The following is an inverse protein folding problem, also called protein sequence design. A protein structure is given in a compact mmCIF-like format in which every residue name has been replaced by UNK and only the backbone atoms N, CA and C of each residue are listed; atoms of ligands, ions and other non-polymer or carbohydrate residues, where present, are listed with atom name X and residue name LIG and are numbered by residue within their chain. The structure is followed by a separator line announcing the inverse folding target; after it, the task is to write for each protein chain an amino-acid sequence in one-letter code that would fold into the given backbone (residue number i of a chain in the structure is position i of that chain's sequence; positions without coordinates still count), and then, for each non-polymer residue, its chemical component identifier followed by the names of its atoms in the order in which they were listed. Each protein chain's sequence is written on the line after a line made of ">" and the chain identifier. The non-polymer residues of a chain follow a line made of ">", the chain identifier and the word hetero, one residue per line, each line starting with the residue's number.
data_IF_008776304590
#
_entry.id   IF_008776304590
#
_cell.length_a   1.000
_cell.length_b   1.000
_cell.length_c   1.000
_cell.angle_alpha   90.00
_cell.angle_beta   90.00
_cell.angle_gamma   90.00
#
_symmetry.space_group_name_H-M   'P 1'
#
loop_
_entity.id
_entity.type
_entity.pdbx_description
1 polymer ?
#
# COMPACT_ATOMS: atom_id res chain seq x y z
N UNK A 1 -1.58 -2.83 41.27
CA UNK A 1 -1.74 -2.50 40.35
C UNK A 1 -2.43 -3.01 39.57
N UNK A 2 -1.87 -2.89 39.34
CA UNK A 2 -1.91 -2.97 38.30
C UNK A 2 -2.74 -3.02 37.55
N UNK A 3 -2.75 -2.31 37.55
CA UNK A 3 -2.63 -2.47 36.67
C UNK A 3 -2.28 -2.21 36.20
N UNK A 4 -2.02 -1.76 35.82
CA UNK A 4 -1.43 -1.46 35.08
C UNK A 4 -0.83 -1.29 34.17
N UNK A 5 -0.39 -2.08 33.86
CA UNK A 5 0.06 -1.86 32.97
C UNK A 5 -0.80 -1.77 31.68
N UNK A 6 -1.47 -2.61 31.88
CA UNK A 6 -2.27 -3.09 30.69
C UNK A 6 -2.54 -2.04 30.48
N UNK A 7 -3.10 -0.47 30.94
CA UNK A 7 -3.71 0.11 30.43
C UNK A 7 -2.89 0.79 29.41
N UNK A 8 -1.86 0.87 29.70
CA UNK A 8 -0.59 1.52 28.54
C UNK A 8 -1.56 0.80 26.93
N UNK A 9 -0.78 -0.41 27.26
CA UNK A 9 -1.24 -1.43 26.12
C UNK A 9 -2.49 -1.41 25.33
N UNK A 10 -3.69 -1.25 26.53
CA UNK A 10 -4.96 -0.88 25.92
C UNK A 10 -5.19 0.38 24.73
N UNK A 11 -4.20 1.66 25.71
CA UNK A 11 -4.65 2.65 24.67
C UNK A 11 -3.70 2.67 23.92
N UNK A 12 -2.61 1.88 23.96
CA UNK A 12 -2.20 1.79 22.46
C UNK A 12 -3.21 1.31 21.05
N UNK A 13 -3.91 0.15 21.79
CA UNK A 13 -5.02 -0.37 20.83
C UNK A 13 -5.59 0.33 20.34
N UNK A 14 -6.08 1.40 21.09
CA UNK A 14 -7.15 2.30 21.03
C UNK A 14 -6.91 3.42 20.72
N UNK A 15 -5.86 4.05 20.40
CA UNK A 15 -5.21 5.03 19.74
C UNK A 15 -4.60 3.97 18.30
N UNK A 16 -4.49 3.48 18.03
CA UNK A 16 -4.19 3.04 17.08
C UNK A 16 -5.49 2.79 15.72
N UNK A 17 -6.30 2.44 16.56
CA UNK A 17 -7.99 1.82 15.66
C UNK A 17 -8.46 3.18 15.44
N UNK A 18 -8.30 4.34 16.56
CA UNK A 18 -8.37 5.70 16.00
C UNK A 18 -7.93 6.30 14.94
N UNK A 19 -6.71 6.07 14.95
CA UNK A 19 -5.55 6.30 13.64
C UNK A 19 -6.16 5.60 13.05
N UNK A 20 -5.97 4.64 12.86
CA UNK A 20 -6.64 2.92 11.67
C UNK A 20 -7.85 3.76 11.46
N UNK A 21 -8.63 4.24 12.18
CA UNK A 21 -10.00 5.07 11.48
C UNK A 21 -10.13 5.60 10.49
N UNK A 22 -8.67 6.81 10.79
CA UNK A 22 -8.19 8.03 10.21
C UNK A 22 -7.29 7.26 8.88
N UNK A 23 -7.03 6.06 8.72
CA UNK A 23 -6.33 5.28 7.14
C UNK A 23 -7.81 4.63 7.00
N UNK A 24 -7.96 5.21 5.39
CA UNK A 24 -9.19 4.40 5.02
C UNK A 24 -8.69 3.65 4.43
N UNK A 25 -8.96 2.11 4.16
CA UNK A 25 -9.10 0.88 3.49
C UNK A 25 -8.64 1.52 2.50
N UNK A 26 -8.99 2.03 1.28
CA UNK A 26 -8.50 2.88 -0.03
C UNK A 26 -6.87 2.96 0.47
N UNK A 27 -6.88 3.84 1.56
CA UNK A 27 -5.27 4.33 1.42
C UNK A 27 -4.65 3.66 1.67
N UNK A 28 -4.83 2.42 2.49
CA UNK A 28 -4.30 1.04 2.62
C UNK A 28 -3.66 0.49 1.64
N UNK A 29 -5.05 0.04 0.92
CA UNK A 29 -4.59 -0.63 -0.28
C UNK A 29 -3.40 0.00 -1.28
N UNK A 30 -4.05 1.46 -1.39
CA UNK A 30 -3.07 2.18 -2.53
C UNK A 30 -1.78 1.86 -1.77
N UNK A 31 -1.01 1.89 -0.61
CA UNK A 31 -0.09 1.73 -0.19
C UNK A 31 0.86 0.23 -0.25
N UNK A 32 0.10 -0.54 -0.64
CA UNK A 32 0.23 -1.64 -0.60
C UNK A 32 0.16 -1.91 -1.66
N UNK A 33 -0.06 -1.63 -2.86
CA UNK A 33 0.00 -1.51 -4.13
C UNK A 33 1.22 -1.02 -4.86
N UNK A 34 1.64 0.29 -3.89
CA UNK A 34 2.56 1.23 -4.21
C UNK A 34 3.99 0.24 -4.40
N UNK A 35 3.81 -0.69 -2.79
CA UNK A 35 5.16 -1.32 -2.22
C UNK A 35 5.19 -2.30 -3.36
N UNK A 36 4.28 -3.35 -4.02
CA UNK A 36 4.15 -3.82 -5.08
C UNK A 36 4.98 -3.87 -5.95
N UNK A 37 4.66 -2.24 -6.61
CA UNK A 37 5.34 -1.73 -7.69
C UNK A 37 6.85 -1.85 -7.47
N UNK A 38 6.99 -1.27 -6.27
CA UNK A 38 8.46 -1.45 -6.06
C UNK A 38 9.33 -2.77 -5.78
N UNK A 39 8.71 -3.81 -5.97
CA UNK A 39 8.72 -5.36 -5.81
C UNK A 39 9.19 -5.97 -7.04
N UNK A 40 7.76 -5.54 -7.98
CA UNK A 40 7.88 -5.74 -9.36
C UNK A 40 9.49 -4.95 -10.06
N UNK A 41 9.76 -3.67 -9.85
CA UNK A 41 11.07 -3.09 -10.51
C UNK A 41 12.04 -3.86 -10.09
N UNK A 42 12.00 -4.30 -8.73
CA UNK A 42 13.80 -5.26 -8.64
C UNK A 42 13.24 -6.65 -9.36
N UNK A 43 12.33 -7.05 -9.53
CA UNK A 43 12.27 -8.48 -9.82
C UNK A 43 12.44 -8.10 -11.55
N UNK A 44 12.35 -6.97 -11.96
CA UNK A 44 12.65 -6.71 -13.67
C UNK A 44 13.73 -6.62 -13.69
N UNK A 45 14.32 -6.04 -12.67
CA UNK A 45 15.99 -5.50 -12.81
C UNK A 45 16.87 -6.96 -12.60
N UNK A 46 16.03 -7.84 -11.87
CA UNK A 46 17.03 -8.81 -11.52
C UNK A 46 16.64 -10.24 -12.77
N UNK A 47 16.06 -9.65 -13.75
CA UNK A 47 15.43 -10.52 -14.86
C UNK A 47 16.27 -10.34 -15.85
N UNK A 48 16.10 -9.12 -16.17
CA UNK A 48 16.70 -8.64 -17.01
C UNK A 48 18.57 -8.71 -16.89
N UNK A 49 19.40 -8.42 -16.01
CA UNK A 49 20.14 -8.97 -15.18
C UNK A 49 21.15 -10.43 -15.65
N UNK A 50 19.81 -11.14 -15.73
CA UNK A 50 20.19 -12.51 -15.87
C UNK A 50 19.59 -13.13 -17.26
N UNK A 51 19.26 -12.04 -17.96
CA UNK A 51 19.04 -12.29 -19.23
C UNK A 51 18.25 -13.21 -19.75
N UNK A 52 16.49 -13.12 -18.70
CA UNK A 52 15.34 -13.52 -18.55
C UNK A 52 14.75 -12.69 -19.17
N UNK A 53 14.52 -12.25 -20.15
CA UNK A 53 13.96 -11.68 -21.32
C UNK A 53 12.31 -11.71 -20.93
N UNK A 54 11.78 -13.01 -20.96
CA UNK A 54 10.68 -13.52 -20.89
C UNK A 54 10.06 -13.14 -19.88
N UNK A 55 10.47 -13.17 -18.44
CA UNK A 55 10.52 -13.00 -17.40
C UNK A 55 9.97 -11.56 -16.85
N UNK A 56 11.48 -10.79 -17.26
CA UNK A 56 10.86 -9.46 -17.18
C UNK A 56 9.81 -8.98 -17.85
N UNK A 57 9.28 -9.34 -19.07
CA UNK A 57 8.22 -8.78 -20.26
C UNK A 57 7.16 -9.04 -19.06
N UNK A 58 6.78 -10.38 -18.84
CA UNK A 58 5.57 -10.66 -18.25
C UNK A 58 5.60 -9.87 -16.77
N UNK A 59 7.04 -9.72 -16.02
CA UNK A 59 6.95 -8.62 -14.89
C UNK A 59 6.25 -7.23 -15.27
N UNK A 60 6.94 -7.24 -16.43
CA UNK A 60 6.46 -5.62 -16.47
C UNK A 60 5.06 -5.65 -16.99
N UNK A 61 4.68 -6.42 -17.43
CA UNK A 61 3.01 -6.29 -17.94
C UNK A 61 2.57 -6.24 -16.61
N UNK A 62 2.80 -6.90 -15.84
CA UNK A 62 2.28 -6.69 -14.19
C UNK A 62 2.34 -5.76 -13.40
N UNK A 63 3.50 -5.22 -13.50
CA UNK A 63 4.15 -4.08 -13.48
C UNK A 63 2.54 -2.70 -13.80
N UNK A 64 2.88 -2.68 -15.07
CA UNK A 64 1.70 -1.65 -15.45
C UNK A 64 0.78 -2.25 -15.08
N UNK A 65 -0.06 -2.97 -14.90
CA UNK A 65 -1.69 -3.50 -14.66
C UNK A 65 -1.98 -2.87 -13.38
N UNK A 66 -0.60 -2.88 -12.04
CA UNK A 66 -0.84 -2.32 -10.91
C UNK A 66 -0.50 -1.00 -10.90
N UNK A 67 0.36 -0.45 -11.70
CA UNK A 67 0.56 1.05 -12.06
C UNK A 67 -1.02 1.58 -12.55
N UNK A 68 -1.74 1.22 -13.18
CA UNK A 68 -3.04 1.26 -13.33
C UNK A 68 -3.61 1.03 -12.06
N UNK A 69 -3.78 0.58 -11.43
CA UNK A 69 -4.79 -0.07 -10.26
C UNK A 69 -4.50 1.32 -9.09
N UNK A 70 -3.18 1.45 -9.25
CA UNK A 70 -2.41 2.58 -8.44
C UNK A 70 -3.50 4.02 -8.66
N UNK A 71 -3.11 4.28 -10.11
CA UNK A 71 -3.73 5.30 -10.57
C UNK A 71 -5.20 5.74 -10.34
N UNK A 72 -6.10 4.52 -10.50
CA UNK A 72 -7.29 4.40 -10.35
C UNK A 72 -7.59 4.52 -8.73
N UNK A 73 -6.65 4.12 -7.70
CA UNK A 73 -7.22 4.59 -6.45
C UNK A 73 -7.07 5.78 -5.96
N UNK A 74 -5.75 6.40 -6.56
CA UNK A 74 -5.36 7.57 -6.02
C UNK A 74 -6.77 8.45 -6.95
N UNK A 75 -7.28 7.89 -7.89
CA UNK A 75 -8.50 9.16 -8.52
C UNK A 75 -9.43 9.13 -7.08
N UNK A 76 -9.66 7.50 -6.72
CA UNK A 76 -11.14 7.51 -5.61
C UNK A 76 -10.86 8.14 -4.41
N UNK A 77 -9.72 8.30 -4.00
CA UNK A 77 -9.44 9.13 -2.98
C UNK A 77 -9.71 10.12 -3.00
N UNK A 78 -8.90 10.96 -4.73
CA UNK A 78 -9.24 12.28 -4.44
C UNK A 78 -10.89 12.59 -4.33
N UNK A 79 -11.68 11.88 -5.12
CA UNK A 79 -13.10 12.28 -5.48
C UNK A 79 -13.56 11.73 -4.03
N UNK A 80 -13.44 11.18 -3.22
CA UNK A 80 -13.82 10.38 -1.90
C UNK A 80 -13.69 11.38 -1.24
N UNK A 81 -12.90 12.14 -0.86
CA UNK A 81 -12.25 13.10 0.04
C UNK A 81 -13.02 14.11 -0.31
N UNK A 82 -14.09 14.37 0.86
CA UNK A 82 -14.81 16.08 1.70
C UNK A 82 -13.83 17.30 1.01
N UNK A 83 -14.47 17.79 0.00
CA UNK A 83 -14.01 19.26 -0.31
C UNK A 83 -14.54 19.83 0.96
N UNK A 84 -13.00 20.73 1.43
CA UNK A 84 -13.45 21.70 2.13
C UNK A 84 -14.41 22.79 1.70
N UNK A 85 -14.89 23.46 2.34
CA UNK A 85 -15.99 24.74 2.15
C UNK A 85 -15.05 25.78 1.69
#
# INVERSE_FOLDING_TARGET
>A
MNEPRKPGLDTFWEAADQDGSAQDPLERELDERVDALIRYRSLIADAEANGRDDAATILLRQHDREEEEVRRLREALRNRRPRPK
#
